data_IF_221620255424
#
_entry.id   IF_221620255424
#
_cell.length_a   1.000
_cell.length_b   1.000
_cell.length_c   1.000
_cell.angle_alpha   90.00
_cell.angle_beta   90.00
_cell.angle_gamma   90.00
#
_symmetry.space_group_name_H-M   'P 1'
#
loop_
_entity.id
_entity.type
_entity.pdbx_description
1 polymer ?
#
# COMPACT_ATOMS: atom_id res chain seq x y z
N UNK A 1 27.40 -4.63 -30.76
CA UNK A 1 26.61 -2.52 -30.51
C UNK A 1 25.65 -3.42 -29.66
N UNK A 2 25.62 -3.83 -28.17
CA UNK A 2 24.30 -3.56 -27.52
C UNK A 2 23.45 -2.51 -26.72
N UNK A 3 22.74 -1.84 -26.91
CA UNK A 3 22.13 -0.57 -26.49
C UNK A 3 21.97 -0.29 -24.92
N UNK A 4 22.92 0.24 -24.51
CA UNK A 4 22.79 0.49 -23.02
C UNK A 4 21.72 1.94 -23.08
N UNK A 5 20.47 1.74 -22.72
CA UNK A 5 19.98 2.63 -22.35
C UNK A 5 18.44 1.93 -21.76
N UNK A 6 17.84 1.45 -20.78
CA UNK A 6 16.87 1.24 -20.71
C UNK A 6 16.43 0.87 -18.85
N UNK A 7 17.12 1.46 -18.11
CA UNK A 7 17.41 0.90 -16.56
C UNK A 7 17.74 2.02 -15.67
N UNK A 8 17.09 3.11 -16.38
CA UNK A 8 16.86 4.79 -15.09
C UNK A 8 15.60 5.28 -15.39
N UNK A 9 14.96 4.92 -15.82
CA UNK A 9 13.58 5.65 -16.26
C UNK A 9 12.24 5.35 -15.00
N UNK A 10 12.07 3.95 -14.56
CA UNK A 10 10.97 3.47 -13.62
C UNK A 10 11.18 3.57 -12.66
N UNK A 11 11.75 4.46 -11.72
CA UNK A 11 12.03 4.39 -10.18
C UNK A 11 11.73 6.11 -10.12
N UNK A 12 11.41 7.45 -11.42
CA UNK A 12 10.66 8.49 -11.37
C UNK A 12 9.05 8.44 -10.90
N UNK A 13 8.92 7.27 -12.10
CA UNK A 13 7.53 7.33 -12.32
C UNK A 13 6.15 7.16 -11.29
N UNK A 14 6.82 5.98 -10.21
CA UNK A 14 5.74 5.54 -9.07
C UNK A 14 5.98 6.74 -8.13
N UNK A 15 6.78 8.03 -7.79
CA UNK A 15 6.28 9.07 -6.67
C UNK A 15 5.79 10.14 -7.48
N UNK A 16 5.96 10.30 -9.11
CA UNK A 16 5.31 11.14 -9.41
C UNK A 16 3.88 10.95 -9.89
N UNK A 17 3.20 9.49 -10.29
CA UNK A 17 2.00 8.94 -10.14
C UNK A 17 1.36 9.16 -9.00
N UNK A 18 1.60 9.39 -7.85
CA UNK A 18 1.04 9.41 -6.85
C UNK A 18 0.88 11.18 -6.35
N UNK A 19 1.91 11.84 -6.84
CA UNK A 19 1.45 13.57 -6.97
C UNK A 19 0.61 13.97 -7.75
N UNK A 20 0.67 13.33 -9.30
CA UNK A 20 -0.67 13.47 -10.02
C UNK A 20 -1.99 12.42 -10.37
N UNK A 21 -2.19 11.81 -9.06
CA UNK A 21 -3.61 11.02 -9.16
C UNK A 21 -4.55 11.96 -8.41
N UNK A 22 -5.83 12.15 -9.00
CA UNK A 22 -6.18 13.07 -8.12
C UNK A 22 -7.46 12.12 -7.73
N UNK A 23 -7.33 12.00 -6.29
CA UNK A 23 -7.47 10.54 -5.63
C UNK A 23 -9.11 10.97 -5.37
N UNK A 24 -9.88 12.14 -5.49
CA UNK A 24 -11.04 12.69 -5.42
C UNK A 24 -12.24 12.39 -6.28
N UNK A 25 -11.93 11.81 -6.67
CA UNK A 25 -13.37 11.73 -8.68
C UNK A 25 -13.18 10.09 -8.86
N UNK A 26 -12.99 9.35 -7.92
CA UNK A 26 -13.33 7.75 -8.05
C UNK A 26 -14.51 7.53 -7.20
N UNK A 27 -15.53 6.58 -7.98
CA UNK A 27 -16.25 5.41 -6.96
C UNK A 27 -15.29 4.39 -6.69
N UNK A 28 -15.44 4.22 -5.48
CA UNK A 28 -15.08 2.63 -5.05
C UNK A 28 -16.38 1.82 -4.63
N UNK A 29 -15.75 0.68 -4.83
CA UNK A 29 -17.41 -0.51 -4.77
C UNK A 29 -17.26 -0.57 -3.19
N UNK A 30 -18.35 -0.43 -2.75
CA UNK A 30 -19.28 -0.24 -1.82
C UNK A 30 -19.60 -2.06 -0.64
N UNK A 31 -19.60 -2.63 -1.35
CA UNK A 31 -19.50 -4.02 -1.09
C UNK A 31 -18.42 -5.11 -1.75
N UNK A 32 -18.10 -5.98 -0.48
CA UNK A 32 -17.45 -7.56 -0.83
C UNK A 32 -18.83 -7.87 -1.28
N UNK A 33 -18.70 -8.92 -2.48
CA UNK A 33 -19.99 -9.30 -2.88
C UNK A 33 -19.16 -10.96 -3.93
N UNK A 34 -18.14 -11.22 -3.98
CA UNK A 34 -18.32 -12.22 -4.92
C UNK A 34 -17.75 -12.82 -3.94
N UNK A 35 -17.74 -14.56 -3.95
CA UNK A 35 -17.01 -15.26 -3.48
C UNK A 35 -16.13 -15.98 -4.33
N UNK A 36 -14.53 -16.32 -3.79
CA UNK A 36 -13.65 -16.52 -4.71
C UNK A 36 -13.15 -18.40 -4.28
N UNK A 37 -13.35 -19.16 -5.73
CA UNK A 37 -12.50 -20.00 -5.31
C UNK A 37 -11.19 -20.57 -5.39
N UNK A 38 -10.57 -20.45 -4.43
CA UNK A 38 -8.99 -20.39 -3.76
C UNK A 38 -8.19 -21.41 -4.75
N UNK A 39 -8.82 -22.58 -5.19
CA UNK A 39 -8.84 -23.40 -6.13
C UNK A 39 -8.32 -23.24 -7.50
N UNK A 40 -9.40 -22.98 -7.85
CA UNK A 40 -9.23 -22.17 -9.48
C UNK A 40 -8.14 -21.03 -9.87
N UNK A 41 -8.51 -19.78 -8.55
CA UNK A 41 -7.19 -19.21 -8.92
C UNK A 41 -6.25 -18.57 -8.25
N UNK A 42 -5.90 -19.39 -7.08
CA UNK A 42 -4.92 -19.55 -6.48
C UNK A 42 -3.97 -21.02 -6.80
N UNK A 43 -4.73 -21.98 -7.26
CA UNK A 43 -3.93 -23.28 -7.12
C UNK A 43 -3.99 -24.74 -6.22
N UNK A 44 -4.93 -23.78 -4.72
CA UNK A 44 -4.86 -24.55 -4.05
C UNK A 44 -5.96 -24.34 -2.78
N UNK A 45 -6.36 -25.47 -1.93
CA UNK A 45 -7.34 -25.30 -1.49
C UNK A 45 -7.18 -24.43 -0.37
N UNK A 46 -8.50 -23.64 0.86
CA UNK A 46 -8.19 -23.46 1.86
C UNK A 46 -9.38 -23.47 2.42
N UNK A 47 -9.49 -23.25 3.83
CA UNK A 47 -10.63 -22.98 4.57
C UNK A 47 -11.13 -21.59 4.44
N UNK A 48 -10.46 -20.64 4.15
CA UNK A 48 -10.45 -19.16 4.02
C UNK A 48 -11.89 -19.13 3.48
N UNK A 49 -13.01 -18.26 4.03
CA UNK A 49 -14.10 -17.59 2.87
C UNK A 49 -13.42 -16.30 1.88
N UNK A 50 -12.84 -16.40 1.13
CA UNK A 50 -12.27 -15.84 0.30
C UNK A 50 -13.40 -14.93 -0.18
N UNK A 51 -13.37 -13.25 -0.26
CA UNK A 51 -14.26 -12.80 -0.70
C UNK A 51 -13.33 -11.43 -1.37
N UNK A 52 -13.76 -11.10 -2.82
CA UNK A 52 -13.48 -9.71 -3.42
C UNK A 52 -14.38 -8.82 -3.98
N UNK A 53 -13.68 -7.56 -4.51
CA UNK A 53 -15.13 -6.94 -5.16
C UNK A 53 -15.66 -7.24 -6.54
N UNK A 54 -16.76 -7.07 -6.99
CA UNK A 54 -17.13 -7.69 -7.96
C UNK A 54 -16.76 -6.91 -9.24
N UNK A 55 -16.64 -5.41 -8.96
CA UNK A 55 -16.46 -4.24 -10.07
C UNK A 55 -15.17 -4.01 -9.92
N UNK A 56 -14.02 -4.19 -11.21
CA UNK A 56 -12.69 -3.47 -11.21
C UNK A 56 -12.63 -2.32 -11.37
N UNK A 57 -11.88 -1.30 -10.31
CA UNK A 57 -11.58 0.00 -10.48
C UNK A 57 -10.24 0.33 -11.11
N UNK A 58 -10.05 1.69 -11.44
CA UNK A 58 -8.80 1.86 -12.27
C UNK A 58 -7.17 1.42 -10.74
N UNK A 59 -7.94 1.47 -10.13
CA UNK A 59 -6.62 0.85 -8.49
C UNK A 59 -6.34 -0.16 -8.18
N UNK A 60 -7.24 -1.57 -9.19
CA UNK A 60 -7.02 -2.44 -8.94
C UNK A 60 -5.56 -3.07 -10.15
N UNK A 61 -4.78 -3.98 -9.80
CA UNK A 61 -3.66 -3.87 -10.21
C UNK A 61 -3.70 -5.00 -11.87
N UNK A 62 -3.07 -5.30 -13.07
CA UNK A 62 -3.40 -5.76 -13.93
C UNK A 62 -3.15 -7.11 -13.34
N UNK A 63 -3.69 -7.83 -13.75
CA UNK A 63 -3.35 -9.61 -13.60
C UNK A 63 -2.36 -9.94 -14.45
N UNK A 64 -1.19 -10.67 -14.26
CA UNK A 64 -0.60 -11.62 -15.14
C UNK A 64 -0.83 -12.94 -14.51
N UNK A 65 -1.22 -13.24 -15.70
CA UNK A 65 -2.12 -14.64 -16.18
C UNK A 65 -0.62 -15.88 -15.91
N UNK A 66 0.01 -15.54 -15.45
CA UNK A 66 1.65 -16.25 -15.64
C UNK A 66 1.98 -16.44 -14.37
N UNK A 67 1.78 -15.70 -13.64
CA UNK A 67 1.88 -15.49 -12.13
C UNK A 67 2.02 -16.61 -11.62
N UNK A 68 2.94 -17.34 -10.89
CA UNK A 68 3.14 -18.66 -9.87
C UNK A 68 2.90 -18.37 -8.44
N UNK A 69 1.66 -18.57 -7.67
CA UNK A 69 1.48 -18.48 -6.34
C UNK A 69 2.06 -19.77 -5.21
N UNK A 70 2.87 -19.09 -4.66
CA UNK A 70 3.31 -19.72 -3.33
C UNK A 70 2.31 -19.58 -2.32
N UNK A 71 2.32 -21.29 -1.71
CA UNK A 71 0.74 -21.21 -1.20
C UNK A 71 0.99 -20.60 0.42
N UNK A 72 2.10 -20.69 1.21
CA UNK A 72 2.40 -20.33 2.15
C UNK A 72 2.05 -19.18 2.23
N UNK A 73 2.81 -18.22 1.19
CA UNK A 73 2.84 -16.88 1.27
C UNK A 73 1.41 -16.56 0.94
N UNK A 74 1.18 -16.93 -0.09
CA UNK A 74 -0.75 -16.36 -0.39
C UNK A 74 -1.48 -16.83 0.62
N UNK A 75 -1.68 -17.55 1.19
CA UNK A 75 -2.36 -17.95 2.35
C UNK A 75 -2.15 -16.90 3.75
N UNK A 76 -1.13 -16.41 3.87
CA UNK A 76 -0.67 -15.17 4.89
C UNK A 76 -1.47 -13.90 4.30
N UNK A 77 -1.10 -13.54 2.99
CA UNK A 77 -2.28 -12.66 2.46
C UNK A 77 -2.72 -12.65 2.30
N UNK A 78 -4.19 -13.63 2.11
CA UNK A 78 -5.42 -13.97 2.04
C UNK A 78 -5.74 -14.19 3.40
N UNK A 79 -5.17 -13.73 4.23
CA UNK A 79 -5.54 -13.61 5.78
C UNK A 79 -5.39 -12.12 5.82
N UNK A 80 -4.45 -11.30 4.91
CA UNK A 80 -4.78 -10.05 5.90
C UNK A 80 -5.56 -9.43 5.01
N UNK A 81 -6.46 -10.31 3.39
CA UNK A 81 -7.44 -9.49 3.07
C UNK A 81 -9.03 -10.04 4.06
N UNK A 82 -8.88 -11.13 4.32
CA UNK A 82 -10.11 -12.02 4.19
C UNK A 82 -10.55 -11.30 6.37
N UNK A 83 -9.58 -11.53 7.19
CA UNK A 83 -9.70 -10.94 8.26
C UNK A 83 -8.88 -9.91 8.70
N UNK A 84 -8.62 -9.11 7.75
CA UNK A 84 -8.12 -7.37 8.32
C UNK A 84 -6.74 -7.89 9.32
N UNK A 85 -5.80 -8.38 8.71
CA UNK A 85 -4.81 -8.72 9.67
C UNK A 85 -3.68 -7.88 9.01
N UNK A 86 -3.01 -7.39 9.73
CA UNK A 86 -1.57 -6.65 9.26
C UNK A 86 -0.70 -7.67 8.94
N UNK A 87 0.13 -7.78 7.50
CA UNK A 87 0.71 -8.84 7.20
C UNK A 87 1.88 -8.31 6.53
N UNK A 88 3.38 -8.32 6.76
CA UNK A 88 4.60 -8.27 6.65
C UNK A 88 5.40 -9.44 5.97
N UNK A 89 6.23 -9.66 4.90
CA UNK A 89 5.99 -10.41 3.88
C UNK A 89 7.85 -9.62 4.11
N UNK A 90 8.89 -10.73 4.90
CA UNK A 90 10.12 -10.57 4.66
C UNK A 90 10.24 -11.59 3.49
N UNK A 91 11.86 -11.06 3.10
CA UNK A 91 12.74 -11.68 2.16
C UNK A 91 14.01 -11.06 1.45
N UNK A 92 14.78 -11.59 0.23
CA UNK A 92 15.44 -11.04 -0.65
C UNK A 92 14.78 -10.08 -1.43
N UNK A 93 16.33 -8.35 -1.68
CA UNK A 93 15.31 -7.88 -2.53
C UNK A 93 15.45 -8.38 -3.97
N UNK A 94 14.58 -8.16 -4.88
CA UNK A 94 13.86 -8.67 -6.00
C UNK A 94 13.03 -9.92 -6.27
N UNK A 95 12.97 -10.61 -4.74
CA UNK A 95 11.80 -12.22 -4.72
C UNK A 95 10.74 -11.87 -5.44
N UNK A 96 10.42 -10.45 -5.70
CA UNK A 96 8.37 -10.46 -6.10
C UNK A 96 7.69 -10.23 -4.48
N UNK A 97 8.17 -9.70 -3.23
CA UNK A 97 6.91 -9.35 -2.66
C UNK A 97 5.78 -8.72 -2.92
N UNK A 98 6.31 -7.44 -2.91
CA UNK A 98 4.78 -6.52 -3.29
C UNK A 98 3.94 -6.97 -4.88
N UNK A 99 5.17 -7.40 -5.43
CA UNK A 99 4.06 -8.12 -6.36
C UNK A 99 3.40 -9.20 -6.03
N UNK A 100 3.67 -10.10 -5.03
CA UNK A 100 2.51 -11.38 -5.02
C UNK A 100 1.44 -10.36 -4.09
N UNK A 101 1.42 -9.38 -3.15
CA UNK A 101 0.26 -8.73 -2.45
C UNK A 101 -0.15 -7.95 -3.79
N UNK A 102 0.12 -7.58 -4.53
CA UNK A 102 -0.57 -6.63 -6.11
C UNK A 102 -1.34 -7.94 -6.64
N UNK A 103 -1.18 -9.01 -7.29
CA UNK A 103 -1.20 -10.03 -7.68
C UNK A 103 -2.50 -10.94 -7.00
N UNK A 104 -2.38 -10.79 -5.95
CA UNK A 104 -3.15 -11.12 -4.87
C UNK A 104 -4.35 -10.16 -4.90
N UNK A 105 -4.40 -8.99 -4.92
CA UNK A 105 -5.23 -7.94 -4.50
C UNK A 105 -5.90 -7.82 -6.07
N UNK A 106 -4.99 -8.14 -7.19
CA UNK A 106 -5.65 -7.98 -8.23
C UNK A 106 -6.69 -9.46 -9.11
N UNK A 107 -6.56 -10.48 -8.15
CA UNK A 107 -7.60 -11.44 -8.35
C UNK A 107 -8.60 -11.41 -7.33
N UNK A 108 -8.87 -10.31 -6.84
CA UNK A 108 -9.68 -10.70 -5.59
C UNK A 108 -10.43 -8.92 -6.41
N UNK A 109 -10.06 -8.25 -6.99
CA UNK A 109 -10.84 -7.10 -7.79
C UNK A 109 -10.35 -6.51 -6.30
N UNK A 110 -9.40 -5.71 -5.79
CA UNK A 110 -9.11 -5.01 -4.26
C UNK A 110 -8.49 -3.93 -4.85
N UNK A 111 -8.90 -2.34 -4.82
CA UNK A 111 -7.69 -1.73 -5.17
C UNK A 111 -6.75 -1.76 -4.30
N UNK A 112 -5.85 -1.59 -4.62
CA UNK A 112 -4.45 -1.50 -4.01
C UNK A 112 -3.72 -0.51 -4.24
N UNK A 113 -2.67 -0.04 -3.52
CA UNK A 113 -1.56 1.21 -3.94
C UNK A 113 -0.53 1.03 -3.05
N UNK A 114 0.47 1.18 -3.92
CA UNK A 114 2.05 0.46 -3.08
C UNK A 114 2.53 1.71 -2.27
N UNK A 115 3.29 1.99 -1.66
CA UNK A 115 4.10 3.47 -1.44
C UNK A 115 5.72 2.62 -1.21
N UNK A 116 6.49 3.32 -1.50
CA UNK A 116 8.05 2.89 -1.63
C UNK A 116 8.23 3.87 -0.47
N UNK A 117 8.48 3.41 0.53
CA UNK A 117 9.24 4.11 1.73
C UNK A 117 10.69 4.15 2.09
N UNK A 118 11.11 4.62 0.57
CA UNK A 118 12.46 4.90 0.42
C UNK A 118 13.06 6.27 1.40
N UNK A 119 14.26 6.63 1.49
CA UNK A 119 14.75 7.64 2.16
C UNK A 119 14.24 9.12 1.58
N UNK A 120 13.53 9.01 0.69
CA UNK A 120 12.85 10.78 -0.40
C UNK A 120 11.59 10.95 0.63
N UNK A 121 10.55 9.84 0.75
CA UNK A 121 9.05 9.87 1.26
C UNK A 121 9.70 10.59 3.22
N UNK A 122 8.69 11.85 2.78
CA UNK A 122 8.42 12.76 4.30
C UNK A 122 7.07 12.34 4.82
N UNK A 123 6.84 12.56 6.06
CA UNK A 123 5.93 12.46 6.71
C UNK A 123 4.28 13.69 6.00
N UNK A 124 4.95 14.73 5.20
CA UNK A 124 4.53 15.32 4.60
C UNK A 124 3.52 15.04 2.98
N UNK A 125 4.32 14.19 2.61
CA UNK A 125 4.31 13.20 1.65
C UNK A 125 2.98 12.15 1.96
N UNK A 126 3.22 11.71 3.09
CA UNK A 126 2.44 10.32 3.53
C UNK A 126 1.19 10.92 4.12
N UNK A 127 1.27 11.92 4.83
CA UNK A 127 0.00 12.31 5.75
C UNK A 127 -0.88 13.58 5.00
N UNK A 128 -0.30 14.20 4.40
CA UNK A 128 -0.35 15.39 3.91
C UNK A 128 0.54 17.10 4.13
N UNK A 129 0.18 18.17 3.09
CA UNK A 129 0.33 19.49 3.35
C UNK A 129 -0.31 20.57 3.35
N UNK A 130 -0.08 21.55 3.50
CA UNK A 130 -0.88 22.84 2.76
C UNK A 130 -0.21 23.10 1.76
N UNK A 131 -1.07 23.22 0.46
CA UNK A 131 -1.21 23.93 -0.85
C UNK A 131 -1.51 25.30 -0.66
N UNK A 132 -1.08 26.15 -1.65
CA UNK A 132 -1.61 27.12 -2.15
C UNK A 132 -2.17 27.14 -3.24
N UNK A 133 -3.34 27.09 -3.26
CA UNK A 133 -4.49 26.94 -4.22
C UNK A 133 -5.04 28.36 -4.73
N UNK A 134 -5.09 28.92 -6.51
CA UNK A 134 -5.49 29.84 -6.51
C UNK A 134 -7.69 30.09 -6.92
N UNK A 135 -8.16 30.08 -6.26
CA UNK A 135 -9.51 29.99 -6.68
C UNK A 135 -10.24 31.70 -6.52
N UNK A 136 -11.07 31.51 -7.73
CA UNK A 136 -11.52 32.81 -8.32
C UNK A 136 -10.54 34.02 -8.18
N UNK A 137 -9.12 33.74 -8.04
CA UNK A 137 -8.25 34.82 -8.67
C UNK A 137 -7.65 35.28 -7.55
N UNK A 138 -8.14 34.78 -6.14
CA UNK A 138 -7.12 34.75 -4.69
C UNK A 138 -6.35 33.49 -4.85
N UNK A 139 -4.96 33.93 -4.16
CA UNK A 139 -4.41 32.41 -2.91
C UNK A 139 -5.16 32.10 -1.60
N UNK A 140 -5.62 31.27 -1.61
CA UNK A 140 -5.77 30.22 -0.59
C UNK A 140 -5.02 29.44 -0.20
N UNK A 141 -4.73 29.27 1.34
CA UNK A 141 -3.98 28.29 1.90
C UNK A 141 -5.30 26.89 1.92
N UNK A 142 -4.93 25.82 1.44
CA UNK A 142 -6.01 24.27 1.19
C UNK A 142 -5.05 23.20 1.80
N UNK A 143 -5.76 22.47 2.80
CA UNK A 143 -4.70 21.27 2.92
C UNK A 143 -5.25 20.55 1.91
N UNK A 144 -4.05 19.69 1.32
CA UNK A 144 -4.18 18.65 0.45
C UNK A 144 -3.80 17.28 1.26
N UNK A 145 -4.57 16.31 1.17
CA UNK A 145 -4.63 14.84 2.10
C UNK A 145 -3.50 14.01 1.31
N UNK A 146 -2.49 13.66 2.11
CA UNK A 146 -1.63 12.52 1.43
C UNK A 146 -2.39 10.90 1.07
N UNK A 147 -1.38 10.02 1.05
CA UNK A 147 -1.64 9.10 0.44
C UNK A 147 -2.23 8.05 1.61
N UNK A 148 -2.18 8.55 2.83
CA UNK A 148 -2.32 7.44 3.99
C UNK A 148 -3.77 8.16 4.46
N UNK A 149 -4.07 9.33 4.84
CA UNK A 149 -5.72 9.59 5.40
C UNK A 149 -6.33 9.20 4.11
N UNK A 150 -6.21 9.27 2.50
CA UNK A 150 -7.11 8.97 2.15
C UNK A 150 -7.36 7.58 1.73
N UNK A 151 -6.17 6.50 1.62
CA UNK A 151 -6.04 5.10 1.88
C UNK A 151 -7.30 4.81 2.74
N UNK A 152 -6.88 4.69 4.35
CA UNK A 152 -7.39 5.33 5.05
C UNK A 152 -9.12 4.97 4.92
N UNK A 153 -9.47 6.28 4.51
CA UNK A 153 -11.26 6.50 4.12
C UNK A 153 -11.98 5.92 3.20
N UNK A 154 -10.88 4.90 2.48
CA UNK A 154 -11.28 4.14 1.13
C UNK A 154 -11.37 2.37 1.55
N UNK A 155 -12.04 1.86 0.90
CA UNK A 155 -11.98 -0.16 0.67
C UNK A 155 -10.44 -0.23 -0.15
N UNK A 156 -9.59 0.02 0.27
CA UNK A 156 -8.50 0.05 -0.90
C UNK A 156 -7.35 -0.69 0.44
N UNK A 157 -6.69 -1.14 -0.11
CA UNK A 157 -5.00 -2.23 0.39
C UNK A 157 -3.68 -1.19 -0.26
N UNK A 158 -3.14 -0.66 1.02
CA UNK A 158 -2.42 0.16 0.94
C UNK A 158 -1.10 -0.57 1.40
N UNK A 159 -0.07 -0.93 0.48
CA UNK A 159 1.21 -2.04 0.66
C UNK A 159 2.49 -0.90 0.66
N UNK A 160 2.75 -1.01 1.94
CA UNK A 160 4.69 -0.33 2.40
C UNK A 160 5.50 -0.58 2.16
N UNK A 161 6.06 -0.91 0.81
CA UNK A 161 7.21 -1.47 -0.08
C UNK A 161 8.74 -0.51 1.24
N UNK A 162 9.74 -1.89 1.25
CA UNK A 162 10.72 -1.63 2.11
C UNK A 162 10.63 -0.40 3.28
N UNK A 163 9.74 -1.59 4.04
CA UNK A 163 9.49 -1.11 5.70
C UNK A 163 10.64 -0.02 6.31
N UNK A 164 11.92 -1.10 6.30
CA UNK A 164 13.08 -1.13 7.00
C UNK A 164 13.59 -0.30 6.23
N UNK A 165 13.68 0.45 4.92
CA UNK A 165 14.41 1.94 4.93
C UNK A 165 13.36 2.84 4.81
N UNK A 166 12.51 3.03 5.54
CA UNK A 166 11.50 4.09 6.10
C UNK A 166 12.04 4.92 6.94
N UNK A 167 12.09 6.18 6.89
CA UNK A 167 12.60 7.25 8.18
C UNK A 167 11.58 7.05 9.10
N UNK A 168 11.94 7.49 10.38
CA UNK A 168 12.04 7.16 11.67
C UNK A 168 10.54 8.14 11.94
N UNK A 169 9.98 9.63 11.18
CA UNK A 169 9.02 10.05 11.27
C UNK A 169 7.84 9.81 10.48
N UNK A 170 8.14 8.92 9.23
CA UNK A 170 7.37 8.48 8.89
C UNK A 170 7.11 7.00 9.59
N UNK A 171 7.72 6.23 9.83
CA UNK A 171 7.47 5.23 10.88
C UNK A 171 6.57 5.56 12.03
N UNK A 172 6.65 6.41 12.36
CA UNK A 172 5.70 6.66 13.48
C UNK A 172 4.66 6.90 13.43
N UNK A 173 4.22 7.44 12.25
CA UNK A 173 2.30 7.57 11.66
C UNK A 173 2.55 6.26 11.60
N UNK A 174 3.11 5.61 10.87
CA UNK A 174 2.28 4.15 10.24
C UNK A 174 2.22 3.18 11.45
N UNK A 175 2.81 3.36 12.43
CA UNK A 175 3.01 2.41 13.60
C UNK A 175 1.48 2.89 13.99
N UNK A 176 1.01 4.18 14.35
CA UNK A 176 -0.12 4.21 14.80
C UNK A 176 -1.12 4.05 14.07
N UNK A 177 -1.69 3.37 12.68
CA UNK A 177 -2.38 2.63 11.83
C UNK A 177 -2.28 1.41 11.80
N UNK A 178 -0.96 1.01 12.50
CA UNK A 178 -0.95 -0.77 12.90
C UNK A 178 -1.57 -0.99 14.03
N UNK A 179 -1.80 -0.10 14.88
CA UNK A 179 -2.63 -0.60 16.17
C UNK A 179 -3.89 -1.76 15.68
N UNK A 180 -4.91 -1.84 16.73
CA UNK A 180 -5.95 -2.85 16.82
C UNK A 180 -6.93 -1.67 16.09
N UNK A 181 -6.74 -0.62 17.40
CA UNK A 181 -8.12 0.26 16.90
C UNK A 181 -6.91 1.10 16.39
N UNK A 182 -6.11 1.51 15.22
CA UNK A 182 -5.37 2.33 14.71
C UNK A 182 -6.49 3.58 14.24
N UNK A 183 -6.56 4.29 14.50
CA UNK A 183 -6.22 6.06 13.65
C UNK A 183 -5.66 7.36 13.62
N UNK A 184 -6.04 7.78 12.84
CA UNK A 184 -4.88 8.99 12.36
C UNK A 184 -5.39 9.91 13.07
N UNK A 185 -5.03 10.86 13.69
CA UNK A 185 -5.23 12.19 13.86
C UNK A 185 -4.71 13.21 12.62
N UNK A 186 -5.28 13.83 12.22
CA UNK A 186 -4.27 15.22 11.81
C UNK A 186 -4.87 16.31 12.14
N UNK A 187 -3.66 16.55 12.96
CA UNK A 187 -3.17 17.87 13.63
C UNK A 187 -3.71 19.47 13.13
N UNK A 188 -3.44 19.03 11.93
CA UNK A 188 -3.68 20.81 10.83
C UNK A 188 -4.68 21.37 10.63
N UNK A 189 -6.07 20.15 10.61
CA UNK A 189 -7.48 20.45 10.60
C UNK A 189 -8.01 19.68 11.31
N UNK A 190 -8.19 19.40 12.63
CA UNK A 190 -8.52 18.86 14.14
C UNK A 190 -9.40 17.47 13.72
N UNK A 191 -8.86 16.80 12.34
CA UNK A 191 -9.59 15.57 11.91
C UNK A 191 -8.97 14.05 12.85
N UNK A 192 -9.90 13.51 12.93
CA UNK A 192 -9.41 12.10 13.41
C UNK A 192 -10.05 11.07 12.32
N UNK A 193 -9.53 10.58 11.59
CA UNK A 193 -9.68 9.48 10.73
C UNK A 193 -9.76 8.17 11.25
N UNK A 194 -10.66 7.86 11.25
CA UNK A 194 -11.43 5.91 11.57
C UNK A 194 -11.12 4.77 9.62
N UNK A 195 -10.51 3.99 10.07
CA UNK A 195 -10.55 2.95 9.22
C UNK A 195 -11.18 2.77 8.26
N UNK A 196 -11.75 2.44 6.94
CA UNK A 196 -12.40 1.86 6.26
C UNK A 196 -13.11 0.14 6.29
N UNK A 197 -13.70 -0.20 6.64
CA UNK A 197 -13.94 -1.33 7.33
C UNK A 197 -13.51 -2.48 6.04
N UNK A 198 -13.21 -1.73 4.96
CA UNK A 198 -12.49 -2.81 4.02
C UNK A 198 -11.37 -2.03 3.30
N UNK A 199 -10.70 -1.14 4.34
CA UNK A 199 -8.97 -0.79 4.67
C UNK A 199 -8.32 -1.89 4.65
N UNK A 200 -7.29 -2.24 3.88
CA UNK A 200 -6.45 -3.33 4.13
C UNK A 200 -4.65 -2.60 4.21
N UNK A 201 -3.64 -3.18 5.06
CA UNK A 201 -2.69 -2.78 5.02
C UNK A 201 -1.37 -4.30 4.96
N UNK A 202 -0.14 -3.78 4.22
CA UNK A 202 0.63 -4.62 4.05
C UNK A 202 1.91 -3.89 4.17
N UNK A 203 2.93 -4.51 4.51
CA UNK A 203 3.98 -4.58 4.21
C UNK A 203 5.03 -5.19 3.90
N UNK A 204 6.36 -4.74 3.17
CA UNK A 204 7.35 -5.59 2.66
C UNK A 204 8.58 -5.12 3.47
N UNK A 205 10.13 -5.91 3.44
CA UNK A 205 10.78 -5.99 4.49
C UNK A 205 11.86 -6.47 3.58
N UNK A 206 13.10 -6.20 3.56
CA UNK A 206 14.51 -6.67 2.65
C UNK A 206 15.41 -7.60 4.21
N UNK A 207 15.00 -7.04 5.06
CA UNK A 207 15.90 -7.37 6.23
C UNK A 207 14.72 -7.83 7.44
N UNK A 208 15.37 -8.58 8.10
CA UNK A 208 14.84 -9.21 9.54
C UNK A 208 14.93 -8.43 10.82
N UNK A 209 15.17 -7.02 10.46
CA UNK A 209 15.08 -6.13 10.77
C UNK A 209 16.36 -5.20 12.18
N UNK A 210 17.57 -6.59 11.53
CA UNK A 210 18.78 -6.34 11.92
C UNK A 210 19.49 -5.08 11.35
N UNK A 211 19.29 -4.30 10.02
CA UNK A 211 19.89 -3.40 9.44
C UNK A 211 20.46 -4.24 8.31
N UNK A 212 21.72 -3.49 7.51
CA UNK A 212 22.84 -4.25 6.66
C UNK A 212 23.87 -3.39 7.06
N UNK A 213 24.90 -3.66 6.25
CA UNK A 213 25.95 -3.15 6.30
C UNK A 213 26.85 -2.11 5.98
N UNK A 214 25.68 -1.70 4.43
CA UNK A 214 25.24 -0.55 4.22
C UNK A 214 24.67 0.84 4.32
N UNK A 215 24.20 0.72 5.57
CA UNK A 215 23.69 1.57 6.10
C UNK A 215 22.47 1.84 5.46
N UNK A 216 21.76 1.73 4.14
CA UNK A 216 20.86 1.81 3.33
C UNK A 216 19.78 1.36 4.95
N UNK A 217 19.64 0.03 5.26
CA UNK A 217 18.41 -0.33 5.76
C UNK A 217 18.65 -0.04 7.24
N UNK A 218 18.15 0.31 8.21
CA UNK A 218 17.51 0.75 9.88
C UNK A 218 17.56 -0.78 10.29
N UNK A 219 18.37 -1.08 11.19
CA UNK A 219 17.90 -2.02 12.25
C UNK A 219 16.97 -1.28 13.22
N UNK A 220 15.62 -2.19 12.89
CA UNK A 220 14.78 -1.83 13.71
C UNK A 220 15.64 -2.09 15.35
N UNK A 221 15.28 -1.44 16.18
CA UNK A 221 15.61 -1.41 17.65
C UNK A 221 14.06 -2.46 18.28
N UNK A 222 14.33 -3.72 18.73
CA UNK A 222 13.38 -4.50 19.45
C UNK A 222 13.00 -3.31 20.52
N UNK A 223 11.84 -2.92 20.64
CA UNK A 223 11.04 -1.74 21.53
C UNK A 223 10.20 -3.57 22.21
#
# INVERSE_FOLDING_TARGET
>A
KINKSTFGEITMNEVSLANNMDFNSETFPTSLTSVIDSEKVFGFKTNMKIVGFKEKTKFVPEIDVSYLFDEVTTKAILAGFCYNRRVMIQGYHGTGKSTHIEQVAARLNWPCVRVNLDSHISRLDLVGKDAIVLKDGKQITEFREGVLPWALQNPVAIVFDEYDAGRADVMFVIQRVLEVSGKLTLLDNNRVINPHQNFRLFATANTVGLGDTTGLYHGTQQI
#
